data_IF_026033495401
#
_entry.id   IF_026033495401
#
_cell.length_a   1.000
_cell.length_b   1.000
_cell.length_c   1.000
_cell.angle_alpha   90.00
_cell.angle_beta   90.00
_cell.angle_gamma   90.00
#
_symmetry.space_group_name_H-M   'P 1'
#
loop_
_entity.id
_entity.type
_entity.pdbx_description
1 polymer ?
#
# COMPACT_ATOMS: atom_id res chain seq x y z
N UNK A 1 -0.81 -17.87 16.14
CA UNK A 1 -1.26 -16.93 15.39
C UNK A 1 -0.15 -15.77 15.57
N UNK A 2 0.38 -15.35 14.55
CA UNK A 2 1.64 -14.50 14.53
C UNK A 2 0.71 -13.12 14.64
N UNK A 3 1.05 -12.17 15.39
CA UNK A 3 0.29 -10.25 15.39
C UNK A 3 1.17 -9.90 14.53
N UNK A 4 0.85 -8.91 13.75
CA UNK A 4 1.57 -7.20 13.21
C UNK A 4 2.90 -7.24 14.11
N UNK A 5 4.17 -6.89 13.43
CA UNK A 5 4.82 -7.10 14.63
C UNK A 5 6.25 -5.86 13.82
N UNK A 6 6.67 -5.24 14.93
CA UNK A 6 8.25 -4.30 13.98
C UNK A 6 9.04 -4.99 14.81
N UNK A 7 10.23 -4.97 13.32
CA UNK A 7 11.63 -5.34 12.65
C UNK A 7 12.05 -4.37 12.65
N UNK A 8 13.62 -4.40 13.07
CA UNK A 8 14.58 -3.39 12.96
C UNK A 8 15.97 -4.65 12.29
N UNK A 9 16.20 -4.41 11.10
CA UNK A 9 17.08 -4.82 10.47
C UNK A 9 18.11 -4.28 9.67
N UNK A 10 19.44 -4.84 10.54
CA UNK A 10 20.85 -4.45 9.89
C UNK A 10 20.86 -5.11 8.71
N UNK A 11 21.56 -4.32 7.84
CA UNK A 11 21.50 -5.02 6.28
C UNK A 11 20.55 -6.22 5.59
N UNK A 12 19.24 -5.68 4.94
CA UNK A 12 18.28 -6.62 3.47
C UNK A 12 18.45 -5.56 2.59
N UNK A 13 18.86 -5.86 1.93
CA UNK A 13 17.90 -5.20 0.34
C UNK A 13 16.91 -4.99 0.11
N UNK A 14 16.64 -4.13 0.16
CA UNK A 14 16.99 -2.70 -0.59
C UNK A 14 17.77 -1.20 -0.40
N UNK A 15 17.43 -1.58 0.91
CA UNK A 15 17.70 -0.06 2.06
C UNK A 15 19.29 -0.76 2.54
N UNK A 16 20.66 0.13 2.34
CA UNK A 16 21.80 0.29 2.40
C UNK A 16 21.74 1.16 4.17
N UNK A 17 21.23 1.01 5.32
CA UNK A 17 20.78 1.44 6.61
C UNK A 17 20.14 0.93 7.80
N UNK A 18 20.11 1.34 8.80
CA UNK A 18 19.03 0.79 9.83
C UNK A 18 17.73 1.35 9.66
N UNK A 19 17.33 0.39 8.95
CA UNK A 19 15.52 0.02 8.55
C UNK A 19 14.39 -0.14 9.47
N UNK A 20 13.12 0.24 9.62
CA UNK A 20 12.47 -0.35 10.59
C UNK A 20 11.04 -0.55 9.66
N UNK A 21 10.68 -1.80 9.88
CA UNK A 21 9.74 -2.42 8.99
C UNK A 21 8.33 -2.94 9.35
N UNK A 22 7.42 -2.56 9.20
CA UNK A 22 5.93 -3.59 9.17
C UNK A 22 5.87 -4.84 8.97
N UNK A 23 5.56 -5.95 10.25
CA UNK A 23 5.19 -7.49 9.28
C UNK A 23 4.08 -8.12 9.74
N UNK A 24 3.47 -7.96 8.74
CA UNK A 24 1.53 -8.36 8.72
C UNK A 24 2.05 -10.31 8.30
N UNK A 25 2.64 -10.80 9.00
CA UNK A 25 2.26 -12.62 9.26
C UNK A 25 1.31 -13.44 9.12
N UNK A 26 0.05 -12.85 9.63
CA UNK A 26 -0.76 -13.80 10.04
C UNK A 26 -2.08 -14.04 8.21
N UNK A 27 -2.01 -15.02 8.18
CA UNK A 27 -2.35 -15.26 6.70
C UNK A 27 -4.21 -16.37 6.94
N UNK A 28 -4.07 -16.07 8.14
CA UNK A 28 -5.89 -16.37 8.96
C UNK A 28 -6.56 -15.33 9.34
N UNK A 29 -5.92 -14.02 9.21
CA UNK A 29 -6.70 -13.07 9.11
C UNK A 29 -5.96 -11.29 8.69
N UNK A 30 -7.32 -10.52 8.48
CA UNK A 30 -6.26 -9.59 7.63
C UNK A 30 -5.70 -8.44 8.71
N UNK A 31 -4.55 -8.23 8.81
CA UNK A 31 -4.03 -7.72 9.87
C UNK A 31 -3.95 -5.94 9.47
N UNK A 32 -3.48 -5.02 9.78
CA UNK A 32 -3.63 -3.67 9.46
C UNK A 32 -2.68 -2.74 10.44
N UNK A 33 -2.21 -1.59 10.25
CA UNK A 33 -1.81 -0.88 11.47
C UNK A 33 -2.85 0.87 10.68
N UNK A 34 -3.18 0.73 12.22
CA UNK A 34 -4.10 2.01 11.74
C UNK A 34 -2.93 3.37 12.35
N UNK A 35 -3.31 4.45 11.50
CA UNK A 35 -2.61 5.72 11.82
C UNK A 35 -3.51 6.35 13.52
N UNK A 36 -2.71 7.07 13.93
CA UNK A 36 -3.81 7.82 15.37
C UNK A 36 -4.37 8.99 15.00
N UNK A 37 -4.39 9.57 13.65
CA UNK A 37 -5.26 10.61 13.66
C UNK A 37 -6.38 9.93 12.72
N UNK A 38 -7.34 10.56 12.73
CA UNK A 38 -8.66 10.07 11.51
C UNK A 38 -9.12 9.98 10.58
N UNK A 39 -7.96 10.90 10.21
CA UNK A 39 -7.91 11.62 8.74
C UNK A 39 -6.74 12.24 8.05
N UNK A 40 -6.00 12.10 7.23
CA UNK A 40 -5.15 12.35 6.58
C UNK A 40 -5.61 13.62 5.35
N UNK A 41 -5.62 14.62 5.68
CA UNK A 41 -6.04 15.70 5.03
C UNK A 41 -5.65 16.23 3.51
N UNK A 42 -5.87 14.89 2.75
CA UNK A 42 -5.39 14.88 1.17
C UNK A 42 -6.16 16.10 -0.15
N UNK A 43 -7.22 16.68 0.91
CA UNK A 43 -8.31 17.51 0.02
C UNK A 43 -7.53 18.51 -0.97
N UNK A 44 -7.72 18.91 -2.32
CA UNK A 44 -7.15 19.93 -3.02
C UNK A 44 -5.92 19.71 -3.20
N UNK A 45 -4.86 18.57 -2.71
CA UNK A 45 -3.69 18.62 -2.93
C UNK A 45 -3.29 18.00 -4.08
N UNK A 46 -1.92 18.02 -4.20
CA UNK A 46 -1.12 16.94 -4.63
C UNK A 46 -0.35 16.15 -4.01
N UNK A 47 -0.07 14.73 -4.28
CA UNK A 47 0.59 14.01 -2.43
C UNK A 47 1.31 12.81 -3.48
N UNK A 48 1.67 12.24 -2.91
CA UNK A 48 2.70 10.89 -3.74
C UNK A 48 2.62 10.59 -2.24
N UNK A 49 2.26 8.86 -2.50
CA UNK A 49 2.38 7.74 -1.64
C UNK A 49 3.95 6.54 -2.24
N UNK A 50 4.41 6.71 -1.37
CA UNK A 50 5.85 5.91 -1.51
C UNK A 50 5.88 4.59 -0.74
N UNK A 51 5.87 3.17 -0.53
CA UNK A 51 6.71 2.48 -0.05
C UNK A 51 7.77 1.39 -0.18
N UNK A 52 8.56 0.76 0.54
CA UNK A 52 9.00 -0.85 0.05
C UNK A 52 8.09 -1.75 0.65
N UNK A 53 7.73 -2.52 -0.36
CA UNK A 53 7.25 -3.84 0.10
C UNK A 53 7.69 -5.31 -0.31
N UNK A 54 7.28 -6.20 0.21
CA UNK A 54 7.92 -7.36 0.30
C UNK A 54 6.53 -8.13 0.03
N UNK A 55 6.41 -9.21 -0.52
CA UNK A 55 5.44 -10.15 -0.46
C UNK A 55 5.93 -11.79 -0.29
N UNK A 56 5.49 -12.38 0.73
CA UNK A 56 5.67 -13.87 0.33
C UNK A 56 4.75 -14.90 0.10
N UNK A 57 3.15 -14.33 -0.08
CA UNK A 57 2.01 -14.99 -0.85
C UNK A 57 1.76 -14.36 -2.55
N UNK A 58 0.91 -15.42 -2.81
CA UNK A 58 1.07 -15.18 -4.08
C UNK A 58 -0.20 -14.23 -4.26
N UNK A 59 -0.46 -13.54 -4.72
CA UNK A 59 -1.20 -12.44 -5.14
C UNK A 59 -2.68 -12.79 -5.81
N UNK A 60 -3.51 -13.48 -5.14
CA UNK A 60 -4.65 -14.10 -5.41
C UNK A 60 -6.20 -13.36 -4.88
N UNK A 61 -5.95 -12.08 -4.49
CA UNK A 61 -6.70 -11.20 -3.95
C UNK A 61 -6.12 -10.00 -3.70
N UNK A 62 -6.52 -8.71 -2.98
CA UNK A 62 -6.46 -7.49 -2.65
C UNK A 62 -5.63 -7.80 -1.25
N UNK A 63 -4.45 -6.74 -1.91
CA UNK A 63 -3.42 -6.50 -0.10
C UNK A 63 -3.14 -4.98 -0.39
N UNK A 64 -3.73 -4.50 0.50
CA UNK A 64 -3.53 -3.27 1.03
C UNK A 64 -2.04 -2.49 1.33
N UNK A 65 -1.92 -1.64 0.29
CA UNK A 65 -0.59 -0.90 1.40
C UNK A 65 -1.14 0.14 1.76
N UNK A 66 -2.03 1.15 1.50
CA UNK A 66 -2.03 2.56 2.25
C UNK A 66 -3.65 2.70 1.50
N UNK A 67 -4.83 2.75 2.40
CA UNK A 67 -5.77 3.51 2.25
C UNK A 67 -6.16 4.57 2.96
N UNK A 68 -7.36 5.44 2.34
CA UNK A 68 -8.32 6.59 3.37
C UNK A 68 -9.89 6.18 2.47
N UNK A 69 -10.63 6.04 3.68
CA UNK A 69 -11.92 5.78 2.88
C UNK A 69 -12.73 6.20 4.48
N UNK A 70 -13.82 7.13 3.33
CA UNK A 70 -15.41 7.77 3.77
C UNK A 70 -16.27 6.66 4.09
N UNK A 71 -16.52 6.49 2.76
CA UNK A 71 -17.61 5.25 2.35
C UNK A 71 -17.00 4.35 0.97
N UNK A 72 -17.16 3.02 1.47
CA UNK A 72 -16.62 1.87 0.86
C UNK A 72 -17.70 1.60 -0.38
N UNK A 73 -18.67 1.76 -0.34
CA UNK A 73 -19.89 1.93 -1.63
C UNK A 73 -19.73 3.11 -2.44
N UNK A 74 -19.33 4.19 -1.95
CA UNK A 74 -19.57 5.51 -2.71
C UNK A 74 -18.44 5.76 -3.67
N UNK A 75 -18.82 6.06 -5.27
CA UNK A 75 -17.97 6.80 -5.55
C UNK A 75 -16.96 7.72 -5.44
N UNK A 76 -15.45 7.83 -5.64
CA UNK A 76 -14.73 8.83 -5.32
C UNK A 76 -14.72 8.79 -3.79
N UNK A 77 -14.81 8.58 -3.05
CA UNK A 77 -14.67 8.37 -1.16
C UNK A 77 -13.75 7.57 -0.90
N UNK A 78 -13.20 6.46 -1.47
CA UNK A 78 -11.81 5.84 -1.03
C UNK A 78 -10.94 5.57 -1.98
N UNK A 79 -9.73 5.90 -1.46
CA UNK A 79 -8.21 6.28 -2.01
C UNK A 79 -7.79 4.85 -1.67
N UNK A 80 -7.30 4.03 -2.72
CA UNK A 80 -6.59 3.40 -2.24
C UNK A 80 -4.97 2.74 -3.00
N UNK A 81 -4.45 2.22 -2.67
CA UNK A 81 -2.73 1.57 -3.36
C UNK A 81 -2.84 0.28 -2.50
N UNK A 82 -2.85 -0.54 -3.23
CA UNK A 82 -2.73 -2.02 -3.61
C UNK A 82 -2.21 -2.70 -4.20
N UNK A 83 -1.94 -3.95 -4.48
CA UNK A 83 -1.73 -5.48 -5.03
C UNK A 83 -2.58 -6.10 -5.22
N UNK A 84 -2.93 -6.61 -6.52
CA UNK A 84 -4.32 -7.13 -7.19
C UNK A 84 -3.96 -7.56 -8.04
N UNK A 85 -4.09 -9.52 -8.14
CA UNK A 85 -3.25 -10.07 -9.13
C UNK A 85 -2.20 -9.78 -9.70
N UNK A 86 -1.12 -9.47 -8.41
CA UNK A 86 0.52 -8.92 -8.96
C UNK A 86 0.92 -7.80 -9.33
N UNK A 87 -0.33 -6.93 -9.98
CA UNK A 87 -0.06 -5.56 -10.07
C UNK A 87 -1.02 -4.53 -9.37
N UNK A 88 -0.03 -3.68 -9.36
CA UNK A 88 0.12 -2.36 -8.38
C UNK A 88 -1.39 -1.73 -9.26
N UNK A 89 -2.68 -1.13 -8.04
CA UNK A 89 -3.35 -0.30 -8.41
C UNK A 89 -4.01 0.72 -7.43
N UNK A 90 -3.76 2.30 -7.90
CA UNK A 90 -4.20 3.28 -6.69
C UNK A 90 -5.28 3.95 -7.67
N UNK A 91 -5.92 4.52 -6.57
CA UNK A 91 -6.96 6.06 -7.28
C UNK A 91 -7.92 5.47 -6.74
N UNK A 92 -8.88 5.73 -6.61
CA UNK A 92 -10.14 6.21 -5.96
C UNK A 92 -11.27 5.05 -6.12
N UNK A 93 -12.75 4.78 -5.62
CA UNK A 93 -13.36 3.62 -5.91
C UNK A 93 -13.78 4.14 -7.48
N UNK A 94 -13.64 3.64 -7.93
CA UNK A 94 -14.24 3.23 -9.78
C UNK A 94 -13.29 4.51 -10.54
N UNK A 95 -12.45 4.93 -10.04
CA UNK A 95 -11.60 5.43 -11.01
C UNK A 95 -9.82 5.62 -10.51
N UNK A 96 -9.59 4.03 -10.89
CA UNK A 96 -8.55 3.35 -10.73
C UNK A 96 -7.50 3.46 -11.90
N UNK A 97 -6.26 3.66 -11.79
CA UNK A 97 -4.76 2.80 -12.52
C UNK A 97 -4.15 1.79 -12.35
N UNK A 98 -3.66 1.31 -12.99
CA UNK A 98 -3.23 0.01 -12.92
C UNK A 98 -1.43 0.16 -13.69
N UNK A 99 -0.65 -0.33 -12.50
CA UNK A 99 0.97 -0.59 -12.95
C UNK A 99 0.98 -1.74 -14.32
N UNK A 100 1.88 -1.79 -14.99
CA UNK A 100 2.43 -2.59 -16.00
C UNK A 100 3.30 -3.64 -15.67
N UNK A 101 4.12 -3.41 -14.13
CA UNK A 101 4.87 -4.62 -13.64
C UNK A 101 3.75 -5.79 -12.80
N UNK A 102 4.42 -6.78 -13.22
CA UNK A 102 3.60 -7.85 -12.50
C UNK A 102 4.72 -8.22 -11.69
N UNK A 103 4.45 -7.96 -9.88
CA UNK A 103 5.07 -8.31 -8.85
C UNK A 103 4.99 -9.60 -8.62
N UNK A 104 6.17 -10.41 -8.47
CA UNK A 104 6.44 -11.76 -7.66
C UNK A 104 6.53 -11.22 -6.59
N UNK A 105 6.36 -13.19 -6.19
CA UNK A 105 6.85 -13.33 -4.26
C UNK A 105 8.67 -13.08 -4.18
N UNK A 106 8.74 -13.02 -3.04
CA UNK A 106 10.00 -12.97 -2.18
C UNK A 106 10.89 -11.78 -3.30
N UNK A 107 10.60 -10.59 -3.66
CA UNK A 107 11.20 -9.76 -4.08
C UNK A 107 11.05 -8.49 -3.17
N UNK A 108 11.28 -7.57 -2.84
CA UNK A 108 11.59 -6.16 -2.37
C UNK A 108 11.38 -5.39 -3.85
N UNK A 109 10.19 -4.71 -3.41
CA UNK A 109 9.89 -3.70 -4.20
C UNK A 109 9.65 -2.11 -3.82
N UNK A 110 10.54 -1.15 -4.70
CA UNK A 110 9.90 0.13 -4.58
C UNK A 110 8.94 0.71 -5.06
N UNK A 111 7.74 1.35 -4.37
CA UNK A 111 6.67 1.39 -4.95
C UNK A 111 5.94 2.53 -5.00
N UNK A 112 5.50 3.31 -5.64
CA UNK A 112 5.23 4.77 -5.87
C UNK A 112 3.90 4.91 -6.32
N UNK A 113 3.11 6.05 -6.42
CA UNK A 113 1.54 6.33 -6.58
C UNK A 113 1.98 7.90 -6.32
N UNK A 114 1.58 8.71 -7.67
CA UNK A 114 1.45 10.25 -7.70
C UNK A 114 0.11 10.54 -7.89
N UNK A 115 -0.04 11.38 -6.67
CA UNK A 115 -1.28 12.45 -7.64
C UNK A 115 -1.05 13.46 -7.51
N UNK A 116 -1.56 14.02 -9.16
CA UNK A 116 -1.26 16.12 -9.08
C UNK A 116 -3.22 16.40 -9.61
N UNK A 117 -3.12 17.25 -8.27
CA UNK A 117 -4.77 17.55 -8.13
C UNK A 117 -4.81 18.56 -9.45
N UNK A 118 -3.95 19.18 -9.92
CA UNK A 118 -4.00 20.66 -11.19
C UNK A 118 -4.31 19.51 -12.24
N UNK A 119 -4.07 18.22 -12.35
CA UNK A 119 -4.61 17.31 -13.43
C UNK A 119 -5.41 16.34 -13.70
N UNK A 120 -5.87 15.99 -12.37
CA UNK A 120 -6.60 15.16 -11.53
C UNK A 120 -6.13 13.95 -11.71
N UNK A 121 -4.57 13.69 -12.15
CA UNK A 121 -4.30 12.42 -12.39
C UNK A 121 -3.22 11.84 -11.00
#
# INVERSE_FOLDING_TARGET
MNSASYFSTTNSQPFVGYGRGLSLLSSSSSQYMRVSSLFLDLTYRSFTIEAWIFSTTVYSGDYGIFSQCQCTTCSNQCLYFLVRGGYLFAGFTHNDISGSQNLINNLWYHVTFVYNYNTKQ
#
